data_IF_683653295098
#
_entry.id   IF_683653295098
#
_cell.length_a   1.000
_cell.length_b   1.000
_cell.length_c   1.000
_cell.angle_alpha   90.00
_cell.angle_beta   90.00
_cell.angle_gamma   90.00
#
_symmetry.space_group_name_H-M   'P 1'
#
loop_
_entity.id
_entity.type
_entity.pdbx_description
1 polymer ?
#
# COMPACT_ATOMS: atom_id res chain seq x y z
N UNK A 1 -41.74 -23.15 22.31
CA UNK A 1 -40.94 -22.27 23.39
C UNK A 1 -40.65 -21.59 22.25
N UNK A 2 -40.65 -19.94 22.23
CA UNK A 2 -39.77 -19.05 21.73
C UNK A 2 -38.10 -19.19 22.49
N UNK A 3 -36.94 -19.11 22.33
CA UNK A 3 -36.05 -19.05 23.09
C UNK A 3 -36.16 -17.32 23.46
N UNK A 4 -35.84 -16.70 24.35
CA UNK A 4 -35.70 -15.05 24.20
C UNK A 4 -34.67 -14.71 24.02
N UNK A 5 -33.51 -15.70 23.83
CA UNK A 5 -32.56 -15.34 22.77
C UNK A 5 -32.53 -14.65 21.76
N UNK A 6 -33.65 -15.35 20.71
CA UNK A 6 -33.59 -15.10 19.27
C UNK A 6 -33.94 -13.55 19.32
N UNK A 7 -34.31 -12.81 20.40
CA UNK A 7 -34.66 -11.57 20.46
C UNK A 7 -33.55 -10.39 21.46
N UNK A 8 -32.73 -10.62 21.63
CA UNK A 8 -31.54 -10.49 21.90
C UNK A 8 -31.32 -9.13 20.93
N UNK A 9 -30.68 -7.88 21.73
CA UNK A 9 -29.86 -7.01 21.47
C UNK A 9 -28.66 -7.37 21.02
N UNK A 10 -28.22 -7.92 21.52
CA UNK A 10 -26.43 -9.05 20.79
C UNK A 10 -26.85 -9.52 19.35
N UNK A 11 -27.89 -10.06 19.01
CA UNK A 11 -28.40 -11.02 17.88
C UNK A 11 -28.66 -10.05 16.83
N UNK A 12 -29.03 -8.63 17.19
CA UNK A 12 -29.35 -7.82 15.97
C UNK A 12 -28.58 -6.78 16.14
N UNK A 13 -27.50 -6.53 16.98
CA UNK A 13 -26.38 -5.84 16.41
C UNK A 13 -25.06 -6.51 15.76
N UNK A 14 -25.36 -6.02 14.39
CA UNK A 14 -23.87 -6.39 13.27
C UNK A 14 -22.91 -5.64 13.94
N UNK A 15 -21.62 -5.93 14.39
CA UNK A 15 -20.43 -5.67 14.48
C UNK A 15 -19.72 -5.28 13.40
N UNK A 16 -19.60 -4.08 12.64
CA UNK A 16 -19.05 -3.39 12.00
C UNK A 16 -17.72 -3.88 12.01
N UNK A 17 -16.51 -4.04 10.90
CA UNK A 17 -15.38 -4.19 11.13
C UNK A 17 -14.73 -2.63 11.41
N UNK A 18 -13.61 -2.66 12.34
CA UNK A 18 -13.34 -1.41 12.53
C UNK A 18 -12.47 -0.94 11.31
N UNK A 19 -12.79 0.60 10.78
CA UNK A 19 -12.06 1.22 9.90
C UNK A 19 -10.45 1.28 9.80
N UNK A 20 -9.72 0.80 8.18
CA UNK A 20 -8.93 -0.08 8.13
C UNK A 20 -8.37 1.58 8.99
N UNK A 21 -7.11 1.93 9.44
CA UNK A 21 -6.47 2.40 9.64
C UNK A 21 -5.90 3.73 8.84
N UNK A 22 -6.17 5.21 8.53
CA UNK A 22 -5.56 5.74 7.91
C UNK A 22 -4.11 5.55 7.69
N UNK A 23 -3.60 5.33 6.30
CA UNK A 23 -1.86 5.39 6.88
C UNK A 23 -1.37 6.82 7.02
N UNK A 24 -1.72 7.48 6.80
CA UNK A 24 -1.40 9.17 7.38
C UNK A 24 -2.46 9.58 7.70
N UNK A 25 -2.35 10.91 9.02
CA UNK A 25 -2.79 11.09 9.77
C UNK A 25 -2.48 13.38 10.16
N UNK A 26 -2.94 13.65 10.57
CA UNK A 26 -3.09 15.05 10.83
C UNK A 26 -1.82 15.60 11.54
N UNK A 27 -1.20 16.19 11.32
CA UNK A 27 0.53 16.85 12.20
C UNK A 27 0.38 18.27 12.18
N UNK A 28 0.45 18.65 13.24
CA UNK A 28 0.56 20.28 13.25
C UNK A 28 1.83 20.74 12.69
N UNK A 29 2.02 21.67 11.97
CA UNK A 29 2.89 22.31 11.01
C UNK A 29 2.62 23.80 11.22
N UNK A 30 3.08 24.69 11.76
CA UNK A 30 3.44 26.00 12.09
C UNK A 30 1.97 26.66 12.10
N UNK A 31 1.52 26.00 12.44
CA UNK A 31 -0.22 26.61 12.90
C UNK A 31 -1.54 26.19 12.25
N UNK A 32 -1.16 25.10 11.31
CA UNK A 32 -1.95 24.48 10.11
C UNK A 32 -1.46 22.80 10.56
N UNK A 33 -2.34 21.68 9.77
CA UNK A 33 -2.02 20.97 10.25
C UNK A 33 -1.88 19.80 8.38
N UNK A 34 -0.91 19.60 8.64
CA UNK A 34 -0.51 18.32 7.58
C UNK A 34 -0.79 17.02 7.54
N UNK A 35 -0.86 16.44 6.16
CA UNK A 35 -1.10 14.47 6.37
C UNK A 35 0.42 13.77 6.40
N UNK A 36 0.63 13.10 7.64
CA UNK A 36 2.15 12.55 7.73
C UNK A 36 1.75 11.21 7.96
N UNK A 37 2.83 10.49 7.83
CA UNK A 37 3.19 9.34 8.37
C UNK A 37 3.56 9.45 9.85
N UNK A 38 2.87 8.64 10.83
CA UNK A 38 3.16 8.66 12.21
C UNK A 38 4.66 8.43 12.81
N UNK A 39 5.28 7.68 11.91
CA UNK A 39 6.77 7.04 11.57
C UNK A 39 7.39 6.48 10.87
N UNK A 40 8.53 6.95 10.67
CA UNK A 40 9.91 6.06 9.60
C UNK A 40 9.31 4.89 9.45
N UNK A 41 8.29 4.14 9.78
CA UNK A 41 8.29 2.20 10.06
C UNK A 41 6.82 2.32 9.41
N UNK A 42 5.87 3.31 9.34
CA UNK A 42 4.77 3.18 9.19
C UNK A 42 4.84 3.40 7.91
N UNK A 43 5.62 4.48 7.33
CA UNK A 43 6.15 5.05 6.03
C UNK A 43 6.76 3.80 5.25
N UNK A 44 7.80 2.65 5.89
CA UNK A 44 8.43 1.82 5.04
C UNK A 44 7.41 0.51 4.78
N UNK A 45 6.92 0.39 5.84
CA UNK A 45 5.85 -1.10 5.70
C UNK A 45 4.65 -0.63 4.29
N UNK A 46 4.26 0.83 4.19
CA UNK A 46 3.24 1.20 3.81
C UNK A 46 4.13 1.14 2.22
N UNK A 47 5.35 1.64 2.27
CA UNK A 47 6.42 1.67 0.30
C UNK A 47 6.28 0.62 0.09
N UNK A 48 6.84 -0.76 1.31
CA UNK A 48 7.01 -2.42 1.21
C UNK A 48 5.78 -2.35 0.06
N UNK A 49 4.47 -2.64 0.96
CA UNK A 49 3.28 -3.03 1.01
C UNK A 49 2.73 -2.32 -0.73
N UNK A 50 2.84 -0.72 -1.18
CA UNK A 50 2.79 -0.61 -2.48
C UNK A 50 3.84 -1.11 -3.23
N UNK A 51 5.00 -1.67 -3.45
CA UNK A 51 5.70 -2.25 -3.93
C UNK A 51 5.48 -3.59 -3.95
N UNK A 52 5.12 -4.41 -3.31
CA UNK A 52 4.52 -5.83 -3.36
C UNK A 52 2.92 -5.71 -4.46
N UNK A 53 2.47 -5.04 -3.86
CA UNK A 53 0.52 -5.69 -4.07
C UNK A 53 0.83 -5.52 -5.73
N UNK A 54 1.62 -3.39 -6.68
CA UNK A 54 1.88 -3.60 -7.78
C UNK A 54 2.44 -4.53 -8.76
N UNK A 55 3.56 -5.32 -7.87
CA UNK A 55 4.22 -6.18 -8.40
C UNK A 55 3.81 -7.38 -8.70
N UNK A 56 2.89 -7.63 -7.67
CA UNK A 56 1.85 -8.88 -7.92
C UNK A 56 0.79 -8.87 -8.85
N UNK A 57 0.28 -7.83 -8.69
CA UNK A 57 -0.64 -7.55 -9.84
C UNK A 57 0.03 -7.67 -11.19
N UNK A 58 1.35 -7.09 -11.40
CA UNK A 58 1.48 -7.35 -12.62
C UNK A 58 2.27 -8.47 -12.98
N UNK A 59 2.71 -9.09 -12.11
CA UNK A 59 3.69 -10.17 -12.16
C UNK A 59 2.04 -11.31 -12.72
N UNK A 60 0.94 -11.30 -12.22
CA UNK A 60 -0.55 -11.95 -12.61
C UNK A 60 -0.45 -11.37 -13.95
N UNK A 61 -1.13 -10.22 -14.24
CA UNK A 61 -1.35 -9.75 -15.51
C UNK A 61 -0.22 -10.11 -17.04
N UNK A 62 0.99 -10.67 -16.06
CA UNK A 62 2.11 -11.22 -17.03
C UNK A 62 1.62 -12.16 -17.32
N UNK A 63 1.40 -13.29 -16.17
CA UNK A 63 1.16 -14.73 -16.59
C UNK A 63 0.09 -14.84 -17.53
N UNK A 64 -0.82 -14.32 -17.58
CA UNK A 64 -1.68 -14.38 -18.64
C UNK A 64 -1.58 -13.58 -20.03
N UNK A 65 -0.69 -12.45 -19.80
CA UNK A 65 0.07 -12.11 -20.99
C UNK A 65 1.04 -12.97 -22.13
N UNK A 66 2.09 -13.56 -21.47
CA UNK A 66 3.18 -14.52 -21.50
C UNK A 66 2.14 -15.67 -22.44
N UNK A 67 1.25 -16.51 -21.56
CA UNK A 67 0.74 -17.69 -21.87
C UNK A 67 -0.13 -16.76 -23.32
N UNK A 68 -0.79 -16.09 -23.47
CA UNK A 68 -1.15 -15.45 -25.23
C UNK A 68 0.09 -15.50 -25.84
N UNK A 69 1.11 -14.68 -25.91
CA UNK A 69 2.20 -14.68 -26.55
C UNK A 69 2.60 -15.97 -26.89
N UNK A 70 2.76 -17.05 -26.24
CA UNK A 70 3.78 -18.16 -26.15
C UNK A 70 2.17 -18.94 -27.20
N UNK A 71 1.02 -18.88 -26.69
CA UNK A 71 0.53 -19.55 -27.90
C UNK A 71 0.55 -18.67 -29.42
N UNK A 72 0.65 -17.13 -29.51
CA UNK A 72 0.69 -16.77 -30.82
C UNK A 72 1.96 -17.34 -31.91
N UNK A 73 3.37 -17.25 -30.22
CA UNK A 73 4.61 -17.26 -31.41
C UNK A 73 4.39 -18.82 -31.32
N UNK A 74 3.84 -19.69 -30.98
CA UNK A 74 4.35 -21.96 -31.55
C UNK A 74 2.87 -21.97 -32.12
N UNK A 75 1.43 -21.19 -32.22
CA UNK A 75 0.58 -21.82 -33.19
C UNK A 75 1.37 -21.96 -34.78
N UNK A 76 0.90 -22.92 -35.87
CA UNK A 76 0.96 -23.14 -36.94
C UNK A 76 0.24 -22.16 -37.94
N UNK A 77 0.90 -21.64 -38.58
CA UNK A 77 -0.07 -20.62 -39.90
C UNK A 77 -0.85 -21.72 -40.17
N UNK A 78 -2.10 -20.89 -40.50
CA UNK A 78 -3.99 -21.57 -40.51
C UNK A 78 -3.37 -22.91 -41.34
N UNK A 79 -2.71 -22.24 -42.85
CA UNK A 79 -3.37 -23.27 -43.86
C UNK A 79 -2.32 -24.96 -43.38
N UNK A 80 -1.74 -25.11 -41.89
CA UNK A 80 -0.91 -26.26 -42.03
C UNK A 80 -1.60 -27.15 -40.91
N UNK A 81 -2.89 -26.58 -40.78
CA UNK A 81 -4.07 -27.46 -39.50
C UNK A 81 -3.22 -27.65 -38.19
N UNK A 82 -3.95 -28.34 -37.67
CA UNK A 82 -3.33 -28.48 -36.19
C UNK A 82 -2.19 -29.50 -36.11
N UNK A 83 -0.85 -28.76 -36.41
CA UNK A 83 0.50 -29.39 -36.31
C UNK A 83 0.48 -30.25 -34.92
N UNK A 84 1.51 -31.28 -35.02
CA UNK A 84 1.98 -31.93 -33.72
C UNK A 84 1.81 -31.12 -32.02
N UNK A 85 0.24 -31.50 -31.84
CA UNK A 85 -0.10 -31.19 -30.53
C UNK A 85 1.76 -31.39 -29.65
N UNK A 86 1.92 -32.27 -29.01
CA UNK A 86 3.03 -32.05 -28.62
C UNK A 86 4.68 -31.06 -28.49
N UNK A 87 4.93 -31.09 -30.11
CA UNK A 87 6.13 -30.02 -29.47
C UNK A 87 5.18 -29.05 -30.00
N UNK A 88 3.92 -28.34 -30.14
CA UNK A 88 3.35 -27.16 -29.92
C UNK A 88 3.81 -26.76 -28.38
N UNK A 89 3.39 -27.93 -27.31
CA UNK A 89 2.85 -27.35 -25.82
C UNK A 89 4.44 -27.89 -25.30
N UNK A 90 5.27 -28.54 -25.53
CA UNK A 90 7.20 -27.64 -25.49
C UNK A 90 7.20 -26.33 -26.12
N UNK A 91 6.67 -25.84 -27.15
CA UNK A 91 7.18 -24.47 -27.39
C UNK A 91 6.77 -23.31 -26.80
N UNK A 92 5.62 -23.76 -26.35
CA UNK A 92 4.59 -22.91 -25.69
C UNK A 92 4.69 -22.98 -23.77
N UNK A 93 5.46 -23.96 -23.69
CA UNK A 93 6.19 -23.97 -22.38
C UNK A 93 7.56 -23.25 -22.44
N UNK A 94 8.50 -23.06 -23.13
CA UNK A 94 9.84 -22.76 -23.32
C UNK A 94 9.20 -21.07 -23.60
N UNK A 95 8.43 -20.91 -24.70
CA UNK A 95 7.98 -19.21 -24.40
C UNK A 95 7.71 -18.37 -23.38
N UNK A 96 6.30 -19.76 -22.22
CA UNK A 96 5.85 -18.87 -21.56
C UNK A 96 6.92 -18.38 -20.32
N UNK A 97 7.44 -19.86 -20.10
CA UNK A 97 8.78 -19.41 -18.68
C UNK A 97 9.83 -18.69 -19.41
N UNK A 98 10.06 -18.62 -20.32
CA UNK A 98 11.14 -17.19 -20.65
C UNK A 98 10.64 -15.96 -20.56
N UNK A 99 9.20 -15.59 -20.88
CA UNK A 99 8.42 -14.26 -20.93
C UNK A 99 8.13 -13.80 -19.45
N UNK A 100 8.01 -15.23 -18.37
CA UNK A 100 7.61 -14.98 -17.03
C UNK A 100 8.74 -14.96 -16.17
N UNK A 101 9.86 -15.51 -16.78
CA UNK A 101 11.29 -14.84 -16.01
C UNK A 101 11.77 -13.79 -16.38
N UNK A 102 11.36 -12.65 -17.06
CA UNK A 102 11.75 -11.58 -18.26
C UNK A 102 11.08 -10.61 -17.48
N UNK A 103 9.60 -10.79 -17.20
CA UNK A 103 8.47 -10.00 -16.41
C UNK A 103 8.97 -9.92 -15.03
N UNK A 104 9.59 -10.82 -14.81
CA UNK A 104 9.38 -10.52 -13.15
C UNK A 104 10.42 -8.98 -12.96
N UNK A 105 11.45 -9.18 -13.73
CA UNK A 105 12.63 -7.67 -13.26
C UNK A 105 11.62 -6.72 -13.45
N UNK A 106 10.77 -6.60 -14.66
CA UNK A 106 9.95 -5.79 -15.15
C UNK A 106 9.14 -4.63 -14.27
N UNK A 107 8.09 -5.82 -14.15
CA UNK A 107 7.29 -5.72 -12.78
C UNK A 107 7.88 -5.10 -11.22
N UNK A 108 9.34 -5.60 -11.11
CA UNK A 108 9.76 -5.09 -9.97
C UNK A 108 9.64 -3.44 -10.20
N UNK A 109 10.47 -3.08 -11.63
CA UNK A 109 10.94 -1.87 -11.60
C UNK A 109 9.85 -1.07 -11.71
N UNK A 110 9.09 -1.69 -12.24
CA UNK A 110 7.55 -0.84 -12.34
C UNK A 110 7.12 -0.51 -11.15
N UNK A 111 7.00 -1.71 -10.17
CA UNK A 111 6.21 -1.04 -9.05
C UNK A 111 6.93 -0.33 -8.05
N UNK A 112 8.36 0.06 -8.24
CA UNK A 112 8.92 1.00 -7.62
C UNK A 112 8.81 1.86 -7.89
N UNK A 113 9.02 2.40 -9.61
CA UNK A 113 9.10 3.27 -10.17
C UNK A 113 7.06 4.05 -10.02
N UNK A 114 5.77 3.48 -9.62
CA UNK A 114 4.93 4.09 -9.93
C UNK A 114 4.91 3.91 -7.76
N UNK A 115 5.23 3.38 -6.92
CA UNK A 115 5.07 3.86 -5.30
C UNK A 115 6.16 5.06 -5.14
N UNK A 116 7.08 5.66 -5.91
CA UNK A 116 8.58 6.34 -5.92
C UNK A 116 7.32 7.90 -5.29
N UNK A 117 7.54 8.46 -6.42
CA UNK A 117 6.83 9.89 -6.47
C UNK A 117 5.91 9.94 -5.25
N UNK A 118 4.53 8.82 -5.10
CA UNK A 118 3.54 9.01 -3.85
C UNK A 118 4.24 9.25 -2.89
N UNK A 119 5.36 8.34 -2.21
CA UNK A 119 5.57 7.99 -1.26
C UNK A 119 7.29 8.92 -0.80
N UNK A 120 8.20 9.35 -1.91
CA UNK A 120 9.02 9.85 -1.25
C UNK A 120 8.98 11.88 -1.47
N UNK A 121 7.78 11.87 -1.66
CA UNK A 121 7.24 13.52 -1.41
C UNK A 121 6.44 13.45 -0.43
N UNK A 122 6.39 12.36 0.81
CA UNK A 122 5.46 12.04 1.49
C UNK A 122 5.82 12.85 3.05
N UNK A 123 5.35 12.93 3.46
CA UNK A 123 6.14 13.41 5.20
C UNK A 123 5.84 12.34 5.89
N UNK A 124 7.00 12.81 6.49
CA UNK A 124 6.78 11.31 7.56
C UNK A 124 6.81 12.28 9.49
N UNK A 125 6.45 12.31 9.97
CA UNK A 125 6.25 13.39 11.56
C UNK A 125 7.55 12.45 12.97
N UNK A 126 8.55 13.18 13.15
CA UNK A 126 9.51 13.40 13.67
C UNK A 126 8.70 13.26 15.20
N UNK A 127 8.16 11.95 15.64
CA UNK A 127 7.34 11.78 16.98
C UNK A 127 6.78 12.51 17.53
N UNK A 128 5.50 12.26 17.68
CA UNK A 128 4.56 12.55 18.48
C UNK A 128 3.79 11.17 18.73
N UNK A 129 3.91 10.61 20.11
CA UNK A 129 3.23 9.64 20.41
C UNK A 129 2.12 10.10 21.06
N UNK A 130 0.86 10.46 20.90
CA UNK A 130 -0.94 10.45 21.12
C UNK A 130 -1.15 11.26 20.13
N UNK A 131 -1.45 11.57 18.90
CA UNK A 131 -2.43 12.11 18.39
C UNK A 131 -3.19 11.77 17.68
N UNK A 132 -3.76 10.19 18.17
CA UNK A 132 -4.71 9.80 17.22
C UNK A 132 -6.67 10.26 18.19
N UNK A 133 -6.09 10.78 19.32
CA UNK A 133 -7.28 10.89 19.91
C UNK A 133 -7.92 12.54 19.52
N UNK A 134 -7.70 13.42 18.10
CA UNK A 134 -8.15 14.31 18.21
C UNK A 134 -9.17 14.98 17.14
N UNK A 135 -9.41 13.82 15.94
CA UNK A 135 -10.04 14.37 14.68
C UNK A 135 -11.43 13.62 14.82
N UNK A 136 -12.02 12.99 16.32
CA UNK A 136 -13.28 12.83 16.70
C UNK A 136 -13.41 13.68 17.58
N UNK A 137 -12.97 14.85 17.76
CA UNK A 137 -13.61 15.75 19.22
C UNK A 137 -14.07 17.07 18.70
N UNK A 138 -15.31 17.24 19.28
CA UNK A 138 -15.73 18.85 18.99
C UNK A 138 -14.49 19.32 19.28
N UNK A 139 -15.00 20.84 18.45
CA UNK A 139 -13.83 21.84 18.51
C UNK A 139 -14.22 22.47 19.55
N UNK A 140 -14.82 22.50 20.48
CA UNK A 140 -14.69 23.42 21.68
C UNK A 140 -14.93 22.20 23.55
N UNK A 141 -14.49 21.36 23.37
CA UNK A 141 -14.49 20.16 24.68
C UNK A 141 -13.89 21.03 25.73
N UNK A 142 -14.75 21.32 26.33
CA UNK A 142 -13.78 21.27 27.39
C UNK A 142 -12.96 20.18 28.52
N UNK A 143 -12.86 18.82 27.63
CA UNK A 143 -11.85 18.06 27.74
C UNK A 143 -10.71 18.39 27.41
N UNK A 144 -10.12 19.28 26.28
CA UNK A 144 -8.59 19.39 25.72
C UNK A 144 -7.81 20.13 27.21
N UNK A 145 -8.46 20.46 28.01
CA UNK A 145 -8.05 21.41 29.15
C UNK A 145 -7.78 20.45 30.39
N UNK A 146 -8.52 19.42 30.73
CA UNK A 146 -8.25 18.61 31.27
C UNK A 146 -7.10 17.76 31.07
N UNK A 147 -7.17 17.03 29.98
CA UNK A 147 -6.09 16.46 29.25
C UNK A 147 -4.63 17.25 29.00
N UNK A 148 -4.51 18.13 29.70
CA UNK A 148 -3.24 18.94 29.52
C UNK A 148 -2.33 19.57 28.07
N UNK A 149 -3.61 19.82 27.07
CA UNK A 149 -3.46 19.39 25.96
C UNK A 149 -2.76 21.39 25.45
N UNK A 150 -3.11 21.91 25.84
CA UNK A 150 -2.62 23.45 26.61
C UNK A 150 -1.16 23.75 26.82
N UNK A 151 -0.46 23.39 26.75
CA UNK A 151 0.86 23.10 27.00
C UNK A 151 1.89 22.26 25.64
N UNK A 152 1.58 22.15 25.15
CA UNK A 152 1.76 21.16 23.90
C UNK A 152 2.60 22.55 22.94
N UNK A 153 4.26 22.69 23.18
CA UNK A 153 4.82 23.65 22.24
C UNK A 153 4.38 23.01 20.91
N UNK A 154 3.68 23.93 19.97
CA UNK A 154 4.11 23.22 18.62
C UNK A 154 5.62 23.53 18.02
N UNK A 155 6.02 22.84 18.13
CA UNK A 155 7.74 22.75 17.63
C UNK A 155 7.43 23.18 16.03
N UNK A 156 7.63 24.21 15.44
CA UNK A 156 7.38 24.60 14.20
C UNK A 156 7.91 23.27 13.04
N UNK A 157 8.56 22.36 13.63
CA UNK A 157 9.19 21.47 12.10
C UNK A 157 8.90 20.44 12.59
N UNK A 158 7.83 19.34 13.08
CA UNK A 158 7.85 17.88 13.48
C UNK A 158 7.26 17.38 12.42
N UNK A 159 7.47 17.55 11.66
CA UNK A 159 7.63 16.60 9.80
C UNK A 159 8.48 16.55 8.93
N UNK A 160 9.07 16.04 8.16
CA UNK A 160 10.05 16.07 7.18
C UNK A 160 9.69 15.08 6.13
N UNK A 161 10.15 15.74 4.56
CA UNK A 161 9.69 14.76 3.48
C UNK A 161 10.58 13.32 3.69
N UNK A 162 9.86 12.11 3.22
CA UNK A 162 10.38 11.19 2.87
C UNK A 162 11.99 11.47 2.49
N UNK A 163 12.26 12.10 1.17
CA UNK A 163 13.11 12.32 0.38
C UNK A 163 14.38 12.86 1.15
N UNK A 164 14.21 14.02 2.17
CA UNK A 164 15.03 14.30 3.16
C UNK A 164 15.22 13.91 3.97
N UNK A 165 15.13 13.14 4.32
CA UNK A 165 15.31 11.82 5.51
C UNK A 165 16.58 10.67 4.49
N UNK A 166 16.12 10.26 3.80
CA UNK A 166 16.81 9.14 2.74
C UNK A 166 18.09 9.80 2.46
N UNK A 167 17.96 11.39 2.16
CA UNK A 167 19.07 12.11 1.95
C UNK A 167 20.15 12.34 2.84
N UNK A 168 19.45 12.74 3.96
CA UNK A 168 20.30 12.42 5.03
C UNK A 168 21.01 11.69 6.10
N UNK A 169 19.93 10.48 5.97
CA UNK A 169 20.91 9.07 6.04
C UNK A 169 22.50 8.67 5.43
N UNK A 170 22.59 9.39 3.93
CA UNK A 170 23.76 9.03 3.50
C UNK A 170 24.85 9.73 3.60
N UNK A 171 24.72 10.85 4.80
CA UNK A 171 25.87 11.66 5.47
C UNK A 171 26.75 11.55 7.10
N UNK A 172 26.11 10.06 7.31
CA UNK A 172 26.58 10.08 8.64
C UNK A 172 27.79 8.85 8.33
N UNK A 173 29.05 9.39 8.89
CA UNK A 173 29.90 8.70 8.28
C UNK A 173 30.54 7.47 9.91
#
# INVERSE_FOLDING_TARGET
MMDDDDYSAAATTVVFERPIPLLRGPVPSGGSYVLAFRSLDSWSAAFKRCETLIKDQCQEGARIGCAVSASNNCKPPWWRGSGDMRERDKCEEREFQACVAASKGKCAAFAKDKCSGAFLDARISKEVEGMVCLASMPEHSRWRDLMGIGSLHLHTNNCCTARDLLLNHHHKP
#
